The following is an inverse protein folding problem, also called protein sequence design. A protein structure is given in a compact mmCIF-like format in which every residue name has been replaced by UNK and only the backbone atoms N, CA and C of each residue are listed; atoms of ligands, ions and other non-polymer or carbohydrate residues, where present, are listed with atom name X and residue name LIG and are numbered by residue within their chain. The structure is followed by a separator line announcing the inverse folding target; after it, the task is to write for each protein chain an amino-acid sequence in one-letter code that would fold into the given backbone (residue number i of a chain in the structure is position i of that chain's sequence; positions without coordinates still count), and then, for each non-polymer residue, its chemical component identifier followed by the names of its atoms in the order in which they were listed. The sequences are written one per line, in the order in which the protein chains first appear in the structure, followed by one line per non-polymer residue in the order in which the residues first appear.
data_IF_766664360369
#
_entry.id   IF_766664360369
#
_cell.length_a   1.000
_cell.length_b   1.000
_cell.length_c   1.000
_cell.angle_alpha   90.00
_cell.angle_beta   90.00
_cell.angle_gamma   90.00
#
_symmetry.space_group_name_H-M   'P 1'
#
loop_
_entity.id
_entity.type
_entity.pdbx_description
1 polymer ?
#
# COMPACT_ATOMS: atom_id res chain seq x y z
N UNK A 1 23.52 41.81 23.91
CA UNK A 1 24.40 40.87 24.71
C UNK A 1 24.01 39.40 24.02
N UNK A 2 24.93 39.29 22.94
CA UNK A 2 24.23 38.02 22.22
C UNK A 2 24.90 37.12 22.96
N UNK A 3 23.71 35.94 23.10
CA UNK A 3 24.49 34.40 24.20
C UNK A 3 24.88 33.78 23.00
N UNK A 4 25.86 33.23 23.21
CA UNK A 4 26.88 32.30 22.68
C UNK A 4 26.12 30.84 23.63
N UNK A 5 25.30 30.21 22.35
CA UNK A 5 25.11 28.64 22.62
C UNK A 5 26.36 27.89 22.38
N UNK A 6 26.32 26.79 23.18
CA UNK A 6 27.93 26.51 22.94
C UNK A 6 27.13 24.92 22.42
N UNK A 7 27.06 24.66 21.38
CA UNK A 7 26.43 23.15 20.62
C UNK A 7 27.39 21.99 21.30
N UNK A 8 27.33 21.46 22.61
CA UNK A 8 28.02 19.66 22.14
C UNK A 8 27.68 18.98 21.29
N UNK A 9 28.59 18.36 21.40
CA UNK A 9 29.20 16.86 20.94
C UNK A 9 27.61 15.75 21.21
N UNK A 10 26.98 16.11 22.27
CA UNK A 10 25.82 14.80 22.80
C UNK A 10 24.40 15.56 21.99
N UNK A 11 24.53 17.48 22.14
CA UNK A 11 23.47 17.99 21.14
C UNK A 11 23.39 17.48 19.80
N UNK A 12 24.53 16.97 19.36
CA UNK A 12 24.81 16.50 17.41
C UNK A 12 23.94 15.18 17.35
N UNK A 13 24.66 14.20 18.15
CA UNK A 13 24.28 12.88 18.46
C UNK A 13 22.38 12.36 18.52
N UNK A 14 22.08 13.64 19.38
CA UNK A 14 20.83 13.65 19.88
C UNK A 14 19.60 14.24 18.44
N UNK A 15 20.39 15.22 17.59
CA UNK A 15 19.88 15.96 17.01
C UNK A 15 19.74 14.58 15.57
N UNK A 16 20.76 14.01 15.67
CA UNK A 16 20.80 12.80 14.30
C UNK A 16 20.29 11.74 15.03
N UNK A 17 19.60 10.96 15.77
CA UNK A 17 18.89 10.44 16.55
C UNK A 17 17.33 10.50 16.64
N UNK A 18 16.85 11.96 16.25
CA UNK A 18 15.60 12.61 16.37
C UNK A 18 15.50 12.78 14.98
N UNK A 19 16.38 13.30 14.31
CA UNK A 19 16.22 13.67 12.90
C UNK A 19 16.35 11.82 11.69
N UNK A 20 16.57 11.59 12.07
CA UNK A 20 16.90 9.61 11.36
C UNK A 20 15.18 9.25 12.12
N UNK A 21 14.49 9.04 13.35
CA UNK A 21 13.32 8.85 13.40
C UNK A 21 12.31 9.59 13.44
N UNK A 22 12.16 10.94 13.19
CA UNK A 22 11.39 11.47 12.19
C UNK A 22 11.18 11.16 10.81
N UNK A 23 12.60 11.15 10.02
CA UNK A 23 12.71 10.32 8.40
C UNK A 23 11.79 9.34 8.16
N UNK A 24 11.94 8.58 9.33
CA UNK A 24 11.67 6.34 9.10
C UNK A 24 10.02 6.54 9.98
N UNK A 25 9.88 7.96 10.13
CA UNK A 25 7.81 8.00 10.58
C UNK A 25 7.40 8.52 8.96
N UNK A 26 8.43 9.80 8.29
CA UNK A 26 7.73 9.86 7.13
C UNK A 26 7.70 9.13 6.05
N UNK A 27 8.88 8.14 6.03
CA UNK A 27 8.88 6.80 5.37
C UNK A 27 7.95 5.79 5.34
N UNK A 28 7.42 6.32 6.64
CA UNK A 28 6.17 4.60 6.81
C UNK A 28 5.33 5.18 6.64
N UNK A 29 4.37 6.71 6.70
CA UNK A 29 3.48 7.13 6.46
C UNK A 29 3.20 7.50 5.06
N UNK A 30 4.20 7.21 4.01
CA UNK A 30 3.91 7.30 2.76
C UNK A 30 3.85 5.74 2.14
N UNK A 31 3.95 5.03 3.17
CA UNK A 31 3.61 3.32 2.60
C UNK A 31 2.47 3.20 3.21
N UNK A 32 1.95 3.86 3.89
CA UNK A 32 0.25 3.23 5.03
C UNK A 32 -0.62 4.67 4.63
N UNK A 33 -0.95 5.23 3.62
CA UNK A 33 -1.94 5.91 3.02
C UNK A 33 -2.99 4.76 2.87
N UNK A 34 -4.02 5.03 3.84
CA UNK A 34 -5.13 3.77 3.73
C UNK A 34 -5.04 3.63 2.28
N UNK A 35 -5.48 2.59 1.71
CA UNK A 35 -5.46 2.11 0.20
C UNK A 35 -6.59 2.94 -0.18
N UNK A 36 -6.48 3.49 -1.11
CA UNK A 36 -7.57 3.92 -2.09
C UNK A 36 -8.55 3.25 -2.69
N UNK A 37 -9.62 4.05 -1.99
CA UNK A 37 -11.01 3.01 -1.70
C UNK A 37 -10.84 2.59 -3.13
N UNK A 38 -10.99 3.31 -3.87
CA UNK A 38 -10.99 2.77 -5.73
C UNK A 38 -9.37 2.68 -5.98
N UNK A 39 -9.51 1.45 -6.78
CA UNK A 39 -8.14 1.30 -7.31
C UNK A 39 -8.17 1.36 -8.99
N UNK A 40 -8.14 1.92 -10.02
CA UNK A 40 -7.63 1.62 -11.25
C UNK A 40 -7.35 0.55 -11.69
N UNK A 41 -7.46 0.06 -12.82
CA UNK A 41 -6.94 -1.48 -13.33
C UNK A 41 -5.52 -1.85 -13.42
N UNK A 42 -4.48 -0.40 -13.69
CA UNK A 42 -3.27 -1.00 -12.98
C UNK A 42 -2.70 -1.07 -11.92
N UNK A 43 -3.23 -0.57 -10.91
CA UNK A 43 -3.23 -0.63 -9.68
C UNK A 43 -3.44 -2.05 -9.04
N UNK A 44 -4.62 -2.49 -9.53
CA UNK A 44 -4.82 -3.79 -9.15
C UNK A 44 -4.64 -4.90 -10.29
N UNK A 45 -3.85 -4.49 -11.13
CA UNK A 45 -2.80 -5.58 -11.70
C UNK A 45 -1.39 -5.88 -10.94
N UNK A 46 -1.00 -4.38 -10.61
CA UNK A 46 0.27 -4.78 -9.43
C UNK A 46 -0.14 -5.10 -8.10
N UNK A 47 -1.10 -5.14 -7.71
CA UNK A 47 -1.33 -5.75 -6.37
C UNK A 47 -1.78 -7.04 -6.62
N UNK A 48 -1.80 -7.63 -7.35
CA UNK A 48 -2.32 -9.25 -7.83
C UNK A 48 -0.92 -9.55 -8.14
N UNK A 49 -0.03 -9.10 -8.09
CA UNK A 49 1.56 -9.94 -8.76
C UNK A 49 1.62 -9.63 -10.06
N UNK A 50 1.43 -8.62 -10.89
CA UNK A 50 1.71 -8.07 -12.27
C UNK A 50 0.93 -8.74 -12.99
N UNK A 51 -0.39 -9.21 -12.78
CA UNK A 51 -1.20 -10.10 -13.84
C UNK A 51 -1.89 -9.15 -15.19
N UNK A 52 -2.28 -10.20 -16.04
CA UNK A 52 -2.10 -9.44 -17.47
C UNK A 52 -3.38 -8.92 -17.47
N UNK A 53 -3.54 -7.66 -18.49
CA UNK A 53 -4.60 -7.97 -18.57
C UNK A 53 -6.05 -8.46 -19.28
N UNK A 54 -5.82 -9.26 -19.96
CA UNK A 54 -6.25 -10.30 -19.92
C UNK A 54 -6.60 -11.07 -19.07
N UNK A 55 -6.42 -11.75 -18.47
CA UNK A 55 -6.94 -12.57 -16.93
C UNK A 55 -7.93 -11.55 -16.09
N UNK A 56 -7.26 -9.95 -15.79
CA UNK A 56 -8.40 -9.33 -14.96
C UNK A 56 -9.45 -9.06 -15.97
N UNK A 57 -9.47 -8.91 -17.33
CA UNK A 57 -10.55 -8.98 -18.30
C UNK A 57 -11.59 -10.25 -17.87
N UNK A 58 -10.67 -11.41 -17.71
CA UNK A 58 -11.61 -12.38 -17.99
C UNK A 58 -12.11 -12.71 -16.64
N UNK A 59 -11.76 -12.07 -15.23
CA UNK A 59 -11.73 -12.17 -14.08
C UNK A 59 -13.43 -11.04 -14.14
N UNK A 60 -13.33 -9.98 -14.20
CA UNK A 60 -14.37 -9.31 -14.38
C UNK A 60 -16.00 -9.71 -15.73
N UNK A 61 -15.43 -10.30 -16.74
CA UNK A 61 -16.41 -11.13 -17.64
C UNK A 61 -17.27 -12.50 -16.98
N UNK A 62 -16.45 -12.92 -15.78
CA UNK A 62 -16.74 -14.11 -14.99
C UNK A 62 -17.58 -13.96 -14.23
N UNK A 63 -17.67 -12.58 -13.40
CA UNK A 63 -17.90 -11.91 -12.30
C UNK A 63 -16.99 -11.60 -11.04
N UNK A 64 -15.39 -13.00 -11.14
CA UNK A 64 -15.07 -12.89 -10.28
C UNK A 64 -14.27 -11.75 -9.34
N UNK A 65 -14.12 -10.35 -9.85
CA UNK A 65 -13.73 -9.00 -9.59
C UNK A 65 -14.82 -8.07 -9.96
N UNK A 66 -15.84 -8.01 -8.96
CA UNK A 66 -16.49 -7.07 -9.29
C UNK A 66 -15.78 -5.31 -9.62
N UNK A 67 -16.58 -5.02 -10.30
CA UNK A 67 -15.98 -3.26 -10.67
C UNK A 67 -17.31 -2.11 -10.81
N UNK A 68 -16.76 -0.86 -10.80
CA UNK A 68 -16.96 -0.16 -11.68
C UNK A 68 -16.83 0.53 -12.32
N UNK A 69 -17.66 1.19 -13.50
CA UNK A 69 -17.29 1.94 -14.63
C UNK A 69 -17.70 3.10 -14.61
N UNK A 70 -16.71 4.12 -14.50
CA UNK A 70 -16.88 5.36 -14.48
C UNK A 70 -16.32 6.23 -15.53
N UNK A 71 -17.28 6.28 -16.57
CA UNK A 71 -17.01 7.15 -18.01
C UNK A 71 -15.48 6.23 -18.77
N UNK A 72 -15.65 4.99 -18.84
CA UNK A 72 -14.87 3.85 -19.41
C UNK A 72 -13.91 3.51 -18.44
N UNK A 73 -13.52 4.35 -17.30
CA UNK A 73 -12.66 3.94 -16.49
C UNK A 73 -13.19 2.43 -15.38
N UNK A 74 -12.75 1.24 -15.75
CA UNK A 74 -13.36 0.50 -14.51
C UNK A 74 -12.41 0.91 -12.92
N UNK A 75 -12.87 0.65 -12.13
CA UNK A 75 -12.66 1.24 -10.66
C UNK A 75 -12.75 0.14 -9.71
N UNK A 76 -11.98 -0.01 -8.75
CA UNK A 76 -12.16 -1.30 -8.28
C UNK A 76 -12.62 -0.97 -6.52
N UNK A 77 -13.07 -1.89 -5.98
CA UNK A 77 -12.87 -1.06 -4.02
C UNK A 77 -11.56 -2.15 -3.35
N UNK A 78 -10.49 -1.72 -3.08
CA UNK A 78 -9.73 -2.53 -2.20
C UNK A 78 -10.27 -3.29 -1.60
N UNK A 79 -11.60 -3.77 -0.96
CA UNK A 79 -12.22 -4.57 -0.17
C UNK A 79 -12.45 -5.88 -0.86
N UNK A 80 -13.16 -5.54 -2.26
CA UNK A 80 -13.19 -6.03 -3.20
C UNK A 80 -12.17 -7.32 -3.72
N UNK A 81 -11.15 -6.88 -3.75
CA UNK A 81 -9.50 -7.53 -4.60
C UNK A 81 -9.33 -7.82 -3.31
N UNK A 82 -9.14 -7.49 -2.23
CA UNK A 82 -8.60 -8.38 -1.15
C UNK A 82 -9.31 -9.13 -0.19
N UNK A 83 -10.58 -9.70 -0.86
CA UNK A 83 -11.75 -10.35 -0.27
C UNK A 83 -11.45 -11.60 -1.17
N UNK A 84 -11.07 -11.08 -2.55
CA UNK A 84 -11.37 -12.23 -3.51
C UNK A 84 -9.70 -12.95 -3.79
N UNK A 85 -9.06 -12.36 -2.71
CA UNK A 85 -7.59 -13.00 -2.33
C UNK A 85 -7.65 -13.92 -1.24
N UNK A 86 -8.57 -13.49 -0.31
CA UNK A 86 -8.99 -14.36 0.71
C UNK A 86 -9.99 -15.92 0.44
N UNK A 87 -10.60 -15.61 -0.76
CA UNK A 87 -11.47 -16.83 -1.00
C UNK A 87 -10.35 -17.80 -2.39
N UNK A 88 -9.54 -17.47 -2.63
CA UNK A 88 -8.73 -18.04 -3.19
C UNK A 88 -7.44 -18.42 -2.25
N UNK A 89 -7.11 -18.04 -1.02
CA UNK A 89 -6.44 -18.93 -0.30
C UNK A 89 -6.50 -19.99 0.48
N UNK A 90 -5.28 -21.43 -0.34
CA UNK A 90 -5.84 -22.59 0.06
C UNK A 90 -5.50 -22.76 1.11
N UNK A 91 -6.16 -23.13 2.42
CA UNK A 91 -5.74 -23.76 3.71
C UNK A 91 -4.52 -24.80 3.44
N UNK A 92 -3.37 -24.29 4.64
CA UNK A 92 -2.25 -25.39 4.49
C UNK A 92 -2.83 -25.90 5.82
N UNK A 93 -3.10 -27.62 5.32
CA UNK A 93 -3.44 -28.71 6.65
C UNK A 93 -1.69 -28.94 7.57
N UNK A 94 -1.90 -28.79 8.78
CA UNK A 94 -0.45 -29.01 9.42
C UNK A 94 -0.54 -30.48 9.70
N UNK A 95 0.60 -30.80 8.84
CA UNK A 95 0.79 -32.43 9.15
C UNK A 95 1.04 -32.32 10.44
N UNK A 96 0.37 -33.17 11.21
CA UNK A 96 0.50 -33.43 12.49
C UNK A 96 1.53 -34.96 12.65
#
# INVERSE_FOLDING_TARGET
MGSIDIVTKQDLEQFKTDLLAAVKVLLDETRNEPPRRWLKTYQVRDMLGEISAGTLQTMRNNGMLPYSLLTGLALYEYADVTKLMDELKVPIKKRG
#
